data_IF_508176548559
#
_entry.id   IF_508176548559
#
_cell.length_a   1.000
_cell.length_b   1.000
_cell.length_c   1.000
_cell.angle_alpha   90.00
_cell.angle_beta   90.00
_cell.angle_gamma   90.00
#
_symmetry.space_group_name_H-M   'P 1'
#
loop_
_entity.id
_entity.type
_entity.pdbx_description
1 polymer ?
#
# COMPACT_ATOMS: atom_id res chain seq x y z
N UNK A 1 44.51 13.76 -2.98
CA UNK A 1 43.10 13.35 -2.74
C UNK A 1 42.51 12.99 -1.42
N UNK A 2 41.71 13.92 -1.28
CA UNK A 2 40.99 14.15 0.28
C UNK A 2 40.80 12.18 -0.03
N UNK A 3 40.66 11.12 0.82
CA UNK A 3 40.25 9.88 1.47
C UNK A 3 38.84 10.16 1.36
N UNK A 4 37.93 9.51 0.19
CA UNK A 4 36.66 9.33 0.31
C UNK A 4 36.06 8.82 1.64
N UNK A 5 35.18 9.47 2.51
CA UNK A 5 34.56 8.86 3.24
C UNK A 5 33.57 7.19 3.16
N UNK A 6 34.11 6.66 4.55
CA UNK A 6 33.95 5.15 4.13
C UNK A 6 31.83 5.46 4.73
N UNK A 7 31.40 4.76 4.12
CA UNK A 7 29.99 4.31 4.79
C UNK A 7 30.57 2.97 5.51
N UNK A 8 29.61 3.27 6.27
CA UNK A 8 29.16 2.54 8.05
C UNK A 8 28.44 1.97 8.08
N UNK A 9 27.13 1.90 7.50
CA UNK A 9 26.24 0.85 7.62
C UNK A 9 25.78 -0.24 6.61
N UNK A 10 24.96 -0.88 6.86
CA UNK A 10 24.52 -2.22 6.09
C UNK A 10 23.40 -2.03 5.22
N UNK A 11 24.06 -2.00 4.22
CA UNK A 11 22.86 -1.68 2.82
C UNK A 11 21.60 -2.67 2.56
N UNK A 12 20.62 -2.47 2.79
CA UNK A 12 19.41 -3.14 2.41
C UNK A 12 18.49 -2.30 1.33
N UNK A 13 17.57 -3.10 0.75
CA UNK A 13 16.76 -3.11 -0.60
C UNK A 13 15.84 -1.42 -0.23
N UNK A 14 15.51 -0.75 0.45
CA UNK A 14 15.09 0.24 1.22
C UNK A 14 15.81 1.44 0.36
N UNK A 15 17.41 1.27 0.92
CA UNK A 15 18.18 2.44 0.41
C UNK A 15 18.83 2.23 -0.90
N UNK A 16 18.60 1.20 -1.71
CA UNK A 16 18.60 0.60 -3.36
C UNK A 16 17.17 1.55 -3.64
N UNK A 17 16.20 1.32 -2.95
CA UNK A 17 14.84 1.75 -3.65
C UNK A 17 14.82 3.44 -3.37
N UNK A 18 15.37 4.10 -2.51
CA UNK A 18 15.54 5.59 -2.19
C UNK A 18 16.45 6.01 -3.40
N UNK A 19 17.41 5.47 -3.16
CA UNK A 19 18.88 5.49 -4.05
C UNK A 19 17.93 6.20 -5.65
N UNK A 20 17.44 5.06 -6.35
CA UNK A 20 17.17 5.13 -7.47
C UNK A 20 15.78 6.37 -7.63
N UNK A 21 14.68 6.34 -6.67
CA UNK A 21 13.78 7.48 -6.08
C UNK A 21 13.91 8.54 -6.45
N UNK A 22 15.11 8.82 -5.81
CA UNK A 22 16.08 10.17 -5.74
C UNK A 22 16.40 10.63 -7.49
N UNK A 23 17.26 9.17 -7.92
CA UNK A 23 17.67 9.80 -9.55
C UNK A 23 16.56 9.55 -10.56
N UNK A 24 15.66 8.86 -10.55
CA UNK A 24 14.22 9.24 -11.27
C UNK A 24 13.55 10.49 -11.12
N UNK A 25 13.77 11.01 -9.59
CA UNK A 25 13.30 12.38 -9.31
C UNK A 25 13.88 13.35 -10.16
N UNK A 26 15.10 13.28 -9.63
CA UNK A 26 16.05 14.76 -9.94
C UNK A 26 17.19 14.83 -10.62
N UNK A 27 17.14 13.59 -11.47
CA UNK A 27 18.19 13.27 -12.77
C UNK A 27 17.91 13.15 -14.10
N UNK A 28 17.76 14.23 -14.75
CA UNK A 28 17.63 13.36 -15.99
C UNK A 28 18.60 13.10 -17.31
N UNK A 29 19.74 13.48 -16.60
CA UNK A 29 20.81 12.20 -17.29
C UNK A 29 20.51 10.48 -17.14
N UNK A 30 20.18 10.67 -15.70
CA UNK A 30 19.68 9.13 -15.38
C UNK A 30 18.78 8.73 -16.16
N UNK A 31 17.20 9.23 -15.90
CA UNK A 31 16.22 9.34 -16.87
C UNK A 31 16.52 8.40 -18.34
N UNK A 32 17.52 9.43 -19.03
CA UNK A 32 17.91 9.57 -20.48
C UNK A 32 18.49 7.93 -20.70
N UNK A 33 19.66 8.29 -19.66
CA UNK A 33 20.40 6.71 -19.67
C UNK A 33 19.68 5.46 -19.32
N UNK A 34 18.79 5.48 -18.12
CA UNK A 34 17.42 4.52 -17.80
C UNK A 34 17.04 3.82 -19.14
N UNK A 35 16.53 5.21 -19.99
CA UNK A 35 15.50 4.42 -21.21
C UNK A 35 15.81 3.92 -22.48
N UNK A 36 17.50 4.10 -22.29
CA UNK A 36 18.27 4.02 -23.28
C UNK A 36 18.60 2.58 -23.35
N UNK A 37 19.28 2.33 -21.89
CA UNK A 37 19.29 0.90 -21.16
C UNK A 37 18.28 -0.12 -21.59
N UNK A 38 17.00 0.30 -21.62
CA UNK A 38 15.56 -0.42 -21.70
C UNK A 38 15.12 -0.79 -22.89
N UNK A 39 14.63 0.23 -23.03
CA UNK A 39 13.78 0.37 -24.31
C UNK A 39 14.39 1.15 -25.56
N UNK A 40 15.19 1.84 -25.42
CA UNK A 40 15.84 2.61 -26.26
C UNK A 40 15.11 3.43 -27.15
N UNK A 41 14.26 3.93 -26.59
CA UNK A 41 13.38 4.57 -27.43
C UNK A 41 13.43 6.73 -26.94
N UNK A 42 13.92 6.40 -26.85
CA UNK A 42 14.89 7.97 -26.36
C UNK A 42 13.99 9.34 -26.90
N UNK A 43 13.22 9.22 -28.53
CA UNK A 43 12.16 10.08 -28.86
C UNK A 43 10.63 9.85 -29.04
N UNK A 44 10.66 8.86 -28.31
CA UNK A 44 8.99 8.49 -27.82
C UNK A 44 8.43 8.45 -26.71
N UNK A 45 9.38 8.55 -25.68
CA UNK A 45 9.16 8.53 -23.91
C UNK A 45 9.73 10.18 -24.07
N UNK A 46 8.70 11.02 -23.00
CA UNK A 46 8.55 12.38 -23.58
C UNK A 46 8.84 12.61 -21.53
N UNK A 47 8.55 13.87 -20.97
CA UNK A 47 8.58 13.92 -19.66
C UNK A 47 7.89 13.37 -18.53
N UNK A 48 8.51 13.44 -17.02
CA UNK A 48 8.36 11.91 -16.18
C UNK A 48 7.22 12.89 -15.54
N UNK A 49 6.06 11.82 -15.52
CA UNK A 49 4.96 12.26 -15.12
C UNK A 49 5.02 11.77 -13.25
N UNK A 50 4.85 10.64 -13.06
CA UNK A 50 4.87 10.16 -11.69
C UNK A 50 5.94 9.25 -11.21
N UNK A 51 6.77 9.40 -10.19
CA UNK A 51 7.65 8.53 -9.36
C UNK A 51 7.03 8.33 -8.16
N UNK A 52 6.43 6.90 -7.88
CA UNK A 52 5.83 6.21 -6.51
C UNK A 52 7.01 5.22 -6.31
N UNK A 53 7.14 5.19 -4.73
CA UNK A 53 7.46 4.21 -4.48
C UNK A 53 7.02 3.36 -3.65
N UNK A 54 6.84 2.19 -3.36
CA UNK A 54 6.47 1.22 -2.55
C UNK A 54 4.51 1.39 -3.15
N UNK A 55 4.29 0.78 -4.43
CA UNK A 55 2.94 0.96 -4.95
C UNK A 55 2.83 -0.45 -4.76
N UNK A 56 1.49 -0.49 -3.92
CA UNK A 56 0.49 -1.81 -3.43
C UNK A 56 -0.55 -1.80 -3.99
N UNK A 57 -1.00 -2.62 -5.33
CA UNK A 57 -2.11 -2.86 -5.92
C UNK A 57 -2.01 -4.54 -6.53
N UNK A 58 -3.23 -4.72 -6.56
CA UNK A 58 -3.70 -6.46 -6.70
C UNK A 58 -2.55 -7.65 -5.74
N UNK A 59 -2.49 -7.28 -4.55
CA UNK A 59 -1.54 -8.05 -3.65
C UNK A 59 -0.31 -8.01 -3.53
N UNK A 60 0.28 -6.99 -4.14
CA UNK A 60 1.54 -6.91 -4.45
C UNK A 60 2.26 -5.74 -4.90
N UNK A 61 3.71 -4.95 -3.84
CA UNK A 61 3.95 -4.23 -4.14
C UNK A 61 5.26 -4.36 -5.16
N UNK A 62 5.15 -2.99 -5.95
CA UNK A 62 6.23 -2.46 -6.43
C UNK A 62 7.23 -1.49 -5.68
N UNK A 63 8.30 -1.97 -6.14
CA UNK A 63 9.39 -1.37 -5.33
C UNK A 63 9.32 0.24 -5.50
N UNK A 64 9.31 0.73 -6.91
CA UNK A 64 9.27 1.61 -7.50
C UNK A 64 8.11 1.73 -8.67
N UNK A 65 7.56 2.78 -9.16
CA UNK A 65 6.53 2.82 -10.02
C UNK A 65 6.34 4.28 -11.21
N UNK A 66 7.69 4.26 -12.29
CA UNK A 66 7.88 5.31 -13.10
C UNK A 66 7.03 5.10 -14.27
N UNK A 67 6.39 6.74 -14.20
CA UNK A 67 5.43 7.12 -15.15
C UNK A 67 6.01 7.94 -16.07
N UNK A 68 6.20 8.06 -17.25
CA UNK A 68 6.70 8.69 -18.36
C UNK A 68 5.33 9.35 -19.62
N UNK A 69 5.69 10.09 -20.25
CA UNK A 69 4.67 10.89 -21.34
C UNK A 69 4.96 9.85 -22.51
N UNK A 70 3.96 9.63 -23.30
CA UNK A 70 4.88 9.56 -24.92
C UNK A 70 3.74 9.90 -25.82
N UNK A 71 3.98 10.14 -26.91
CA UNK A 71 3.06 10.56 -28.15
C UNK A 71 1.41 9.47 -28.09
N UNK A 72 1.41 8.22 -27.47
CA UNK A 72 0.18 7.49 -27.40
C UNK A 72 -0.21 7.60 -25.93
N UNK A 73 0.05 8.37 -25.10
CA UNK A 73 -0.21 8.17 -23.73
C UNK A 73 0.81 8.05 -22.60
N UNK A 74 0.42 7.47 -21.58
CA UNK A 74 1.67 7.60 -20.31
C UNK A 74 2.15 5.79 -20.37
N UNK A 75 3.30 6.30 -20.12
CA UNK A 75 4.51 4.64 -20.16
C UNK A 75 4.59 4.57 -19.22
N UNK A 76 4.38 2.93 -18.36
CA UNK A 76 4.94 2.91 -16.63
C UNK A 76 6.11 1.82 -16.98
N UNK A 77 7.10 2.33 -16.05
CA UNK A 77 8.36 1.43 -15.93
C UNK A 77 7.52 0.40 -14.41
N UNK A 78 7.62 -0.54 -14.13
CA UNK A 78 7.09 -1.38 -12.93
C UNK A 78 8.72 -2.03 -12.19
N UNK A 79 9.58 -1.57 -11.57
CA UNK A 79 10.95 -1.72 -10.78
C UNK A 79 10.75 -2.44 -9.97
N UNK A 80 11.18 -3.42 -9.83
CA UNK A 80 11.75 -4.29 -8.61
C UNK A 80 13.32 -3.84 -8.36
N UNK A 81 13.90 -4.01 -7.11
CA UNK A 81 15.16 -4.29 -6.54
C UNK A 81 15.57 -4.74 -5.86
N UNK A 82 16.72 -5.67 -5.96
CA UNK A 82 16.75 -6.77 -5.40
C UNK A 82 18.47 -6.87 -4.81
N UNK A 83 18.77 -6.82 -3.44
CA UNK A 83 20.22 -7.41 -3.34
C UNK A 83 20.44 -8.77 -3.42
N UNK A 84 19.80 -9.55 -2.40
CA UNK A 84 19.95 -11.66 -1.92
C UNK A 84 19.08 -11.99 -1.63
N UNK A 85 18.06 -10.65 -1.07
CA UNK A 85 16.52 -11.79 -1.69
C UNK A 85 16.11 -12.60 -2.12
N UNK A 86 15.26 -13.69 -1.77
CA UNK A 86 14.41 -14.75 -2.44
C UNK A 86 13.13 -14.22 -3.42
N UNK A 87 13.15 -14.48 -4.27
CA UNK A 87 11.82 -14.28 -5.33
C UNK A 87 10.85 -14.87 -4.75
N UNK A 88 9.50 -14.49 -4.57
CA UNK A 88 8.39 -15.01 -4.21
C UNK A 88 7.70 -16.21 -5.76
N UNK A 89 7.22 -17.11 -5.55
CA UNK A 89 7.01 -17.87 -6.08
C UNK A 89 6.37 -16.81 -7.02
N UNK A 90 6.29 -17.09 -9.07
CA UNK A 90 5.57 -15.63 -9.96
C UNK A 90 6.04 -14.59 -9.60
N UNK A 91 7.04 -14.00 -8.97
CA UNK A 91 6.74 -12.63 -8.44
C UNK A 91 7.05 -11.90 -9.93
N UNK A 92 7.79 -12.22 -11.39
CA UNK A 92 7.84 -11.44 -11.97
C UNK A 92 6.58 -11.79 -13.36
N UNK A 93 6.06 -13.20 -13.07
CA UNK A 93 4.52 -13.39 -13.74
C UNK A 93 3.41 -12.37 -12.98
N UNK A 94 3.29 -12.26 -11.22
CA UNK A 94 2.49 -11.24 -11.08
C UNK A 94 3.25 -9.43 -11.61
N UNK A 95 3.95 -8.67 -11.59
CA UNK A 95 4.48 -7.52 -12.38
C UNK A 95 3.94 -7.85 -13.54
N UNK A 96 4.34 -8.43 -14.41
CA UNK A 96 3.54 -8.84 -15.62
C UNK A 96 1.98 -8.60 -15.78
N UNK A 97 1.99 -9.34 -14.89
CA UNK A 97 -0.23 -9.41 -15.23
C UNK A 97 -0.63 -8.16 -14.95
N UNK A 98 -0.21 -7.58 -13.32
CA UNK A 98 -0.51 -6.13 -13.03
C UNK A 98 -0.30 -5.42 -13.93
N UNK A 99 0.91 -5.16 -14.53
CA UNK A 99 0.96 -3.97 -15.92
C UNK A 99 -0.14 -4.27 -16.55
N UNK A 100 -0.64 -5.76 -17.12
CA UNK A 100 -1.38 -5.63 -18.31
C UNK A 100 -3.11 -5.05 -17.67
N UNK A 101 -3.11 -5.65 -16.42
CA UNK A 101 -4.32 -5.10 -15.48
C UNK A 101 -4.18 -3.27 -15.84
N UNK A 102 -3.17 -3.02 -15.70
CA UNK A 102 -3.10 -1.33 -15.54
C UNK A 102 -3.69 -0.62 -17.07
N UNK A 103 -2.97 -1.59 -18.64
CA UNK A 103 -3.49 -1.52 -19.50
C UNK A 103 -5.26 -1.36 -19.64
N UNK A 104 -5.45 -2.37 -19.18
CA UNK A 104 -6.89 -3.01 -19.39
C UNK A 104 -7.64 -1.73 -18.87
N UNK A 105 -7.15 -1.05 -17.72
CA UNK A 105 -8.26 0.05 -17.04
C UNK A 105 -7.56 1.63 -17.85
N UNK A 106 -6.80 1.65 -18.46
CA UNK A 106 -6.25 2.70 -18.94
C UNK A 106 -5.42 3.55 -18.39
N UNK A 107 -4.62 3.28 -16.97
CA UNK A 107 -3.89 3.07 -15.98
C UNK A 107 -2.47 4.27 -16.85
N UNK A 108 -1.88 3.13 -18.14
CA UNK A 108 -0.86 3.36 -18.68
C UNK A 108 -1.46 2.77 -20.22
N UNK A 109 -1.20 3.25 -21.24
CA UNK A 109 -0.92 2.75 -22.75
C UNK A 109 0.07 1.67 -23.35
N UNK A 110 1.02 1.74 -22.00
CA UNK A 110 2.15 0.71 -22.32
C UNK A 110 3.12 0.06 -20.69
N UNK A 111 3.24 -0.81 -20.44
CA UNK A 111 4.28 -1.08 -19.69
C UNK A 111 5.31 -1.73 -19.95
N UNK A 112 6.44 -1.63 -18.74
CA UNK A 112 7.76 -2.34 -19.19
C UNK A 112 8.17 -3.11 -17.78
N UNK A 113 8.76 -4.27 -17.04
CA UNK A 113 8.84 -4.68 -16.17
C UNK A 113 10.35 -4.61 -16.24
N UNK A 114 11.22 -4.26 -14.79
CA UNK A 114 12.56 -4.22 -14.78
C UNK A 114 13.18 -4.61 -13.61
N UNK A 115 13.83 -5.12 -13.69
CA UNK A 115 14.74 -5.74 -12.30
C UNK A 115 16.16 -4.80 -12.12
N UNK A 116 16.22 -4.33 -11.38
CA UNK A 116 17.32 -4.19 -10.93
C UNK A 116 18.43 -4.87 -9.88
N UNK A 117 19.47 -5.32 -10.24
CA UNK A 117 20.23 -5.86 -9.12
C UNK A 117 21.85 -6.48 -9.49
N UNK A 118 22.29 -7.72 -8.52
CA UNK A 118 23.65 -7.18 -8.40
C UNK A 118 23.70 -8.79 -9.96
N UNK A 119 24.76 -8.40 -10.63
CA UNK A 119 24.53 -8.97 -12.06
C UNK A 119 24.79 -10.70 -12.08
N UNK A 120 25.36 -10.92 -10.45
CA UNK A 120 25.27 -12.81 -10.34
C UNK A 120 23.98 -13.06 -9.85
N UNK A 121 23.34 -11.86 -9.28
CA UNK A 121 22.18 -12.19 -8.71
C UNK A 121 21.29 -12.13 -10.25
N UNK A 122 21.47 -11.50 -10.78
CA UNK A 122 20.44 -11.45 -12.54
C UNK A 122 20.83 -12.52 -13.38
N UNK A 123 21.80 -13.39 -13.53
CA UNK A 123 22.47 -14.24 -14.24
C UNK A 123 21.40 -15.40 -12.98
N UNK A 124 21.55 -15.85 -12.01
CA UNK A 124 20.99 -16.90 -11.19
C UNK A 124 19.39 -16.71 -11.54
N UNK A 125 18.81 -15.75 -11.18
CA UNK A 125 17.32 -15.58 -11.17
C UNK A 125 16.63 -15.72 -13.01
N UNK A 126 17.50 -14.79 -13.77
CA UNK A 126 16.79 -14.81 -14.88
C UNK A 126 16.29 -15.82 -16.12
N UNK A 127 16.67 -17.65 -15.48
CA UNK A 127 15.76 -18.87 -15.89
C UNK A 127 14.84 -18.56 -15.15
N UNK A 128 14.36 -18.47 -14.55
CA UNK A 128 12.66 -18.82 -13.44
C UNK A 128 12.24 -17.30 -13.42
N UNK A 129 12.60 -16.36 -13.60
CA UNK A 129 12.09 -14.97 -13.19
C UNK A 129 12.02 -14.14 -14.52
N UNK A 130 11.18 -13.78 -15.76
CA UNK A 130 11.80 -13.19 -17.04
C UNK A 130 10.58 -12.21 -16.79
N UNK A 131 11.49 -10.92 -16.02
CA UNK A 131 11.29 -9.17 -16.18
C UNK A 131 11.71 -9.10 -18.00
N UNK A 132 10.99 -7.77 -18.31
CA UNK A 132 10.94 -7.25 -19.66
C UNK A 132 12.65 -6.60 -19.81
N UNK A 133 13.36 -5.99 -18.57
CA UNK A 133 14.56 -5.65 -18.76
C UNK A 133 15.37 -6.26 -17.32
N UNK A 134 16.54 -6.12 -17.24
CA UNK A 134 17.40 -6.32 -16.36
C UNK A 134 18.88 -5.66 -16.41
N UNK A 135 19.00 -4.37 -15.09
CA UNK A 135 19.73 -3.12 -15.06
C UNK A 135 20.71 -3.97 -14.00
N UNK A 136 22.16 -4.62 -14.17
CA UNK A 136 23.01 -4.54 -13.42
C UNK A 136 23.10 -3.44 -12.36
N UNK A 137 23.61 -3.54 -11.25
CA UNK A 137 24.14 -2.75 -10.41
C UNK A 137 25.66 -1.78 -10.99
N UNK A 138 26.29 -3.00 -11.20
CA UNK A 138 27.29 -2.78 -12.14
C UNK A 138 27.49 -1.95 -13.20
N UNK A 139 26.40 -1.58 -13.68
CA UNK A 139 25.84 -1.10 -15.07
C UNK A 139 25.43 0.40 -14.68
N UNK A 140 24.96 0.30 -13.67
CA UNK A 140 24.51 1.77 -12.88
C UNK A 140 25.80 2.51 -12.26
N UNK A 141 26.60 1.74 -11.68
CA UNK A 141 28.21 2.38 -10.97
C UNK A 141 28.54 2.95 -12.36
N UNK A 142 28.90 1.76 -13.24
CA UNK A 142 29.81 3.06 -14.62
C UNK A 142 29.06 4.06 -14.85
N UNK A 143 27.59 4.26 -14.77
CA UNK A 143 26.70 5.36 -15.41
C UNK A 143 27.30 6.48 -14.15
N UNK A 144 27.63 6.55 -13.27
CA UNK A 144 27.71 7.58 -11.73
C UNK A 144 29.38 7.92 -12.19
N UNK A 145 30.05 6.65 -12.55
CA UNK A 145 31.52 7.13 -12.52
C UNK A 145 32.03 8.19 -13.53
N UNK A 146 31.02 7.93 -14.73
CA UNK A 146 31.00 9.14 -16.12
C UNK A 146 30.35 10.71 -15.01
N UNK A 147 29.39 10.42 -14.26
CA UNK A 147 28.76 11.91 -13.68
C UNK A 147 30.04 12.82 -12.71
N UNK A 148 30.47 13.35 -13.63
CA UNK A 148 32.02 14.07 -12.95
C UNK A 148 31.12 15.56 -12.21
N UNK A 149 30.06 15.82 -12.79
CA UNK A 149 29.30 16.72 -11.95
C UNK A 149 28.62 16.70 -10.96
N UNK A 150 28.52 15.55 -10.34
CA UNK A 150 27.72 14.85 -9.11
C UNK A 150 28.75 15.32 -7.93
N UNK A 151 29.74 15.05 -8.42
CA UNK A 151 31.34 14.92 -7.22
C UNK A 151 30.75 13.67 -6.32
N UNK A 152 31.13 14.65 -4.92
CA UNK A 152 30.72 13.39 -3.57
C UNK A 152 29.16 12.35 -3.25
N UNK A 153 28.04 13.13 -4.61
CA UNK A 153 27.06 12.03 -4.23
C UNK A 153 27.43 10.96 -5.13
N UNK A 154 28.05 11.15 -6.43
CA UNK A 154 28.37 10.13 -7.32
C UNK A 154 28.83 9.07 -6.47
N UNK A 155 30.03 9.34 -5.54
CA UNK A 155 30.32 8.60 -4.97
C UNK A 155 30.10 7.77 -3.63
N UNK A 156 28.91 8.43 -3.01
CA UNK A 156 28.23 7.84 -2.20
C UNK A 156 27.52 6.91 -3.27
N UNK A 157 26.28 7.18 -3.93
CA UNK A 157 25.32 6.21 -4.48
C UNK A 157 26.39 5.38 -5.35
N UNK A 158 27.69 5.47 -5.62
CA UNK A 158 28.24 4.15 -5.61
C UNK A 158 28.90 3.44 -4.77
N UNK A 159 29.08 3.80 -3.74
CA UNK A 159 29.56 3.13 -2.28
C UNK A 159 28.27 2.22 -1.71
N UNK A 160 27.56 2.90 -2.59
CA UNK A 160 25.96 2.40 -1.44
C UNK A 160 25.71 0.95 -2.82
N UNK A 161 25.87 1.39 -3.72
CA UNK A 161 25.92 -0.36 -4.77
C UNK A 161 26.51 -1.12 -4.67
N UNK A 162 28.51 -0.88 -4.33
CA UNK A 162 29.18 -1.39 -4.03
C UNK A 162 28.70 -2.87 -3.22
N UNK A 163 28.45 -2.21 -2.08
CA UNK A 163 28.11 -2.68 -0.72
C UNK A 163 26.97 -3.77 -1.11
N UNK A 164 25.84 -3.28 -1.30
CA UNK A 164 24.98 -4.40 -2.08
C UNK A 164 25.51 -5.33 -2.51
N UNK A 165 26.46 -5.07 -3.56
CA UNK A 165 26.89 -6.19 -4.84
C UNK A 165 27.87 -7.15 -3.38
N UNK A 166 28.69 -6.42 -2.36
CA UNK A 166 29.44 -7.39 -1.60
C UNK A 166 28.77 -8.09 -0.55
N UNK A 167 27.52 -7.54 0.19
CA UNK A 167 26.00 -8.17 0.45
C UNK A 167 25.82 -9.28 -0.28
N UNK A 168 25.63 -9.34 -1.49
CA UNK A 168 24.72 -10.28 -2.13
C UNK A 168 26.12 -11.16 -2.19
N UNK A 169 27.13 -11.32 -2.66
CA UNK A 169 28.55 -12.12 -2.68
C UNK A 169 28.65 -12.96 -1.15
N UNK A 170 28.75 -12.35 0.01
CA UNK A 170 28.82 -12.74 1.35
C UNK A 170 28.06 -13.48 1.73
N UNK A 171 26.50 -13.11 1.21
CA UNK A 171 25.73 -14.41 1.48
C UNK A 171 25.47 -15.66 0.65
N UNK A 172 26.18 -16.64 1.56
CA UNK A 172 26.61 -17.61 0.65
C UNK A 172 25.40 -19.00 0.34
N UNK A 173 24.23 -18.02 0.83
CA UNK A 173 22.91 -18.84 0.12
C UNK A 173 21.68 -17.28 0.31
N UNK A 174 20.75 -17.41 -0.37
CA UNK A 174 19.61 -16.45 -0.50
C UNK A 174 19.08 -16.45 1.29
N UNK A 175 19.59 -15.15 2.06
CA UNK A 175 18.69 -15.39 3.56
C UNK A 175 17.22 -14.88 3.48
N UNK A 176 16.66 -16.01 3.96
CA UNK A 176 15.09 -15.88 3.99
C UNK A 176 14.81 -14.98 5.01
N UNK A 177 14.59 -13.65 4.63
CA UNK A 177 14.41 -12.47 4.97
C UNK A 177 13.00 -11.76 4.96
N UNK A 178 12.28 -13.10 6.10
CA UNK A 178 11.13 -12.94 6.26
C UNK A 178 10.70 -11.54 7.76
N UNK A 179 11.88 -10.39 7.36
CA UNK A 179 11.59 -9.92 8.77
C UNK A 179 10.72 -8.77 8.45
N UNK A 180 9.54 -9.39 8.98
CA UNK A 180 8.55 -8.12 9.51
C UNK A 180 9.15 -6.98 9.82
N UNK A 181 8.85 -6.16 9.60
CA UNK A 181 9.20 -4.65 10.43
C UNK A 181 8.01 -4.26 10.48
N UNK A 182 8.07 -4.20 12.21
CA UNK A 182 6.87 -3.56 12.47
C UNK A 182 6.78 -1.87 12.35
N UNK A 183 5.65 -1.72 11.89
CA UNK A 183 5.45 0.28 11.71
C UNK A 183 6.34 0.58 10.43
N UNK A 184 6.09 0.19 9.66
CA UNK A 184 6.09 0.65 8.26
C UNK A 184 4.42 1.23 7.78
N UNK A 185 4.36 1.96 7.33
CA UNK A 185 3.10 2.68 6.75
C UNK A 185 2.75 2.09 5.09
N UNK A 186 1.24 1.44 5.30
CA UNK A 186 0.94 0.78 4.34
C UNK A 186 0.35 1.54 3.15
N UNK A 187 1.03 2.21 2.17
CA UNK A 187 0.52 2.54 1.14
C UNK A 187 -1.25 2.44 0.82
N UNK A 188 -1.32 0.86 0.39
CA UNK A 188 -2.63 0.52 0.02
C UNK A 188 -3.70 0.91 0.88
N UNK A 189 -3.40 0.49 2.17
CA UNK A 189 -4.41 0.47 3.21
C UNK A 189 -4.84 1.90 3.59
N UNK A 190 -3.73 2.81 3.60
CA UNK A 190 -3.86 4.13 3.88
C UNK A 190 -4.78 4.40 2.27
N UNK A 191 -4.36 4.61 0.79
CA UNK A 191 -4.93 4.90 -0.10
C UNK A 191 -6.61 4.32 -0.18
N UNK A 192 -6.73 2.70 0.39
CA UNK A 192 -8.14 2.53 0.77
C UNK A 192 -9.03 3.51 1.93
N UNK A 193 -8.02 3.56 2.89
CA UNK A 193 -9.11 4.15 4.00
C UNK A 193 -8.99 6.08 3.51
N UNK A 194 -8.75 6.32 2.42
CA UNK A 194 -9.08 7.66 1.97
C UNK A 194 -9.84 8.10 0.69
N UNK A 195 -9.85 6.97 -0.04
CA UNK A 195 -10.98 6.82 -0.97
C UNK A 195 -12.98 5.99 -0.31
N UNK A 196 -12.45 5.22 0.82
CA UNK A 196 -13.76 5.16 1.47
C UNK A 196 -13.85 6.23 2.57
N UNK A 197 -13.13 7.29 2.74
CA UNK A 197 -13.77 8.79 3.42
C UNK A 197 -13.82 9.46 2.12
N UNK A 198 -13.33 9.81 0.87
CA UNK A 198 -14.40 10.35 -0.22
C UNK A 198 -15.17 10.26 -0.57
N UNK A 199 -15.21 9.06 -0.49
CA UNK A 199 -16.99 8.00 -0.88
C UNK A 199 -17.84 8.47 0.08
N UNK A 200 -17.78 8.42 1.24
CA UNK A 200 -18.41 8.02 2.50
C UNK A 200 -18.99 9.96 2.52
N UNK A 201 -18.14 10.96 2.64
CA UNK A 201 -18.10 12.11 2.10
C UNK A 201 -19.32 12.71 1.31
N UNK A 202 -19.59 11.94 0.25
CA UNK A 202 -20.14 12.46 -0.90
C UNK A 202 -21.78 11.77 -0.48
N UNK A 203 -21.69 10.40 0.02
CA UNK A 203 -22.60 9.43 0.25
C UNK A 203 -23.55 9.96 1.32
N UNK A 204 -22.97 9.65 2.91
CA UNK A 204 -23.24 10.38 3.83
C UNK A 204 -22.32 11.23 4.48
N UNK A 205 -22.78 12.19 4.04
CA UNK A 205 -22.31 13.38 5.19
C UNK A 205 -22.41 13.90 6.00
N UNK A 206 -23.98 13.32 6.80
CA UNK A 206 -23.98 13.17 8.26
C UNK A 206 -23.27 11.85 9.04
N UNK A 207 -22.41 11.34 8.17
CA UNK A 207 -22.23 9.78 8.99
C UNK A 207 -20.57 10.53 9.07
N UNK A 208 -20.23 11.33 9.88
CA UNK A 208 -18.74 11.29 10.12
C UNK A 208 -17.49 10.46 10.36
N UNK A 209 -16.26 10.56 9.33
CA UNK A 209 -15.38 9.87 9.67
C UNK A 209 -14.52 11.17 9.39
N UNK A 210 -13.15 10.60 10.72
CA UNK A 210 -11.95 12.02 10.51
C UNK A 210 -11.45 11.43 9.15
N UNK A 211 -10.69 12.07 8.56
CA UNK A 211 -9.87 12.51 7.21
C UNK A 211 -8.68 11.15 7.64
N UNK A 212 -8.48 10.40 6.70
CA UNK A 212 -7.36 9.47 7.39
C UNK A 212 -6.13 10.21 6.83
N UNK A 213 -5.10 9.57 7.77
CA UNK A 213 -3.38 10.00 7.80
C UNK A 213 -3.68 8.42 7.66
N UNK A 214 -1.91 8.51 7.75
CA UNK A 214 -1.17 6.92 7.04
C UNK A 214 -1.61 5.67 8.07
N UNK A 215 -1.53 4.67 7.56
CA UNK A 215 -2.53 3.89 8.11
C UNK A 215 -0.88 2.64 8.02
N UNK A 216 -0.95 1.40 9.15
CA UNK A 216 -0.52 0.35 9.49
C UNK A 216 -1.44 -0.80 8.90
N UNK A 217 -0.70 -2.25 7.95
CA UNK A 217 -1.11 -3.04 7.91
C UNK A 217 -2.52 -3.94 8.69
N UNK A 218 -2.35 -3.61 9.82
CA UNK A 218 -3.22 -3.56 10.95
C UNK A 218 -4.83 -2.92 11.14
N UNK A 219 -4.49 -1.94 10.30
CA UNK A 219 -5.82 -0.65 9.93
C UNK A 219 -7.09 -1.58 9.50
N UNK A 220 -7.85 -2.36 10.11
CA UNK A 220 -9.22 -3.03 9.36
C UNK A 220 -9.91 -2.21 9.67
N UNK A 221 -10.21 -1.64 10.42
CA UNK A 221 -11.07 -1.07 11.28
C UNK A 221 -11.53 0.26 11.20
N UNK A 222 -12.64 0.84 10.36
CA UNK A 222 -13.47 2.21 9.89
C UNK A 222 -13.88 2.42 11.47
N UNK A 223 -13.50 3.47 12.55
CA UNK A 223 -14.67 4.14 13.52
C UNK A 223 -15.18 5.19 12.76
N UNK A 224 -16.47 5.40 12.77
CA UNK A 224 -17.49 6.22 11.61
C UNK A 224 -18.32 6.72 13.42
N UNK A 225 -18.62 8.04 13.42
CA UNK A 225 -19.88 8.53 14.03
C UNK A 225 -19.64 9.50 15.36
N UNK A 226 -18.17 9.66 15.58
CA UNK A 226 -17.74 9.99 17.11
C UNK A 226 -18.20 11.15 17.27
N UNK A 227 -18.67 12.22 16.25
CA UNK A 227 -19.35 13.62 16.49
C UNK A 227 -20.86 13.83 16.88
N UNK A 228 -21.30 12.82 16.28
CA UNK A 228 -22.99 12.40 16.66
C UNK A 228 -23.46 11.57 17.21
N UNK A 229 -22.51 10.46 17.12
CA UNK A 229 -23.08 9.39 18.65
C UNK A 229 -22.15 9.45 20.16
N UNK A 230 -23.04 9.42 21.31
CA UNK A 230 -22.47 10.09 22.27
C UNK A 230 -21.50 8.98 22.85
N UNK A 231 -20.93 9.42 23.95
CA UNK A 231 -19.67 8.93 24.51
C UNK A 231 -19.82 7.35 24.45
N UNK A 232 -18.50 6.44 24.18
CA UNK A 232 -18.84 5.42 24.19
C UNK A 232 -19.38 4.44 23.30
N UNK A 233 -19.99 5.07 22.44
CA UNK A 233 -20.79 4.64 21.01
C UNK A 233 -20.17 5.01 19.89
N UNK A 234 -19.93 3.98 19.32
CA UNK A 234 -18.85 4.36 17.78
C UNK A 234 -19.46 3.17 16.86
N UNK A 235 -20.01 3.25 15.57
CA UNK A 235 -19.69 2.75 14.38
C UNK A 235 -18.74 2.39 14.13
N UNK A 236 -17.85 0.74 13.61
CA UNK A 236 -16.84 0.55 13.10
C UNK A 236 -17.43 -0.43 12.23
N UNK A 237 -16.87 0.10 10.90
CA UNK A 237 -16.67 -1.08 9.81
C UNK A 237 -15.55 -2.01 9.83
N UNK A 238 -15.59 -3.35 10.45
CA UNK A 238 -14.36 -4.25 10.41
C UNK A 238 -14.37 -5.12 8.82
N UNK A 239 -13.76 -4.21 7.91
CA UNK A 239 -14.23 -4.59 6.62
C UNK A 239 -13.73 -5.94 6.55
N UNK A 240 -12.37 -6.54 6.74
CA UNK A 240 -11.70 -7.91 6.57
C UNK A 240 -12.79 -8.63 6.87
N UNK A 241 -13.56 -8.51 8.41
CA UNK A 241 -14.13 -9.24 8.86
C UNK A 241 -15.64 -9.46 8.11
N UNK A 242 -16.28 -8.59 7.37
CA UNK A 242 -17.53 -8.21 6.89
C UNK A 242 -18.59 -8.04 8.01
N UNK A 243 -17.82 -7.34 8.62
CA UNK A 243 -19.51 -6.61 9.49
C UNK A 243 -18.86 -5.07 9.71
N UNK A 244 -20.69 -4.80 9.74
CA UNK A 244 -20.19 -3.22 11.02
C UNK A 244 -21.21 -3.06 11.72
N UNK A 245 -20.67 -2.80 13.02
CA UNK A 245 -20.97 -3.19 13.96
C UNK A 245 -20.99 -1.54 14.54
N UNK A 246 -22.77 -1.39 15.53
CA UNK A 246 -23.06 -0.11 16.23
C UNK A 246 -22.12 -0.40 17.74
N UNK A 247 -21.24 -0.50 17.99
CA UNK A 247 -20.28 -0.60 19.37
C UNK A 247 -20.44 0.12 20.40
N UNK A 248 -20.93 -0.38 21.53
CA UNK A 248 -21.74 0.04 22.76
C UNK A 248 -20.40 -0.38 24.19
N UNK A 249 -19.39 0.46 23.94
CA UNK A 249 -18.22 0.25 25.06
C UNK A 249 -18.26 0.13 26.58
N UNK A 250 -17.37 -0.11 27.53
CA UNK A 250 -17.79 0.18 28.72
C UNK A 250 -19.27 -0.10 29.65
N UNK A 251 -19.33 -1.89 29.07
CA UNK A 251 -21.23 -1.83 29.48
C UNK A 251 -20.74 -2.86 30.83
N UNK A 252 -19.56 -3.77 30.55
CA UNK A 252 -19.07 -4.29 31.62
C UNK A 252 -20.26 -5.71 32.23
N UNK A 253 -20.39 -5.52 33.27
CA UNK A 253 -21.60 -6.14 33.97
C UNK A 253 -22.84 -6.01 33.63
N UNK A 254 -23.08 -4.92 33.06
CA UNK A 254 -24.55 -4.42 32.67
C UNK A 254 -24.57 -5.09 31.15
N UNK A 255 -23.83 -5.94 30.50
CA UNK A 255 -24.12 -6.30 29.18
C UNK A 255 -25.12 -7.41 28.98
N UNK A 256 -25.62 -7.97 29.54
CA UNK A 256 -27.15 -9.00 29.04
C UNK A 256 -28.17 -7.78 29.58
N UNK A 257 -27.90 -7.28 30.08
CA UNK A 257 -29.47 -6.13 30.81
C UNK A 257 -29.61 -5.62 29.45
N UNK A 258 -28.61 -4.92 29.15
CA UNK A 258 -28.53 -4.42 28.11
C UNK A 258 -29.29 -5.12 26.83
N UNK A 259 -28.52 -6.42 26.24
CA UNK A 259 -29.04 -6.97 25.04
C UNK A 259 -30.58 -7.39 25.59
N UNK A 260 -30.70 -7.60 26.58
CA UNK A 260 -32.13 -7.95 26.73
C UNK A 260 -33.06 -6.88 26.62
N UNK A 261 -32.86 -5.97 26.93
CA UNK A 261 -33.59 -4.48 26.32
C UNK A 261 -33.40 -3.76 25.19
N UNK A 262 -32.71 -4.35 24.44
CA UNK A 262 -32.36 -3.72 23.03
C UNK A 262 -32.93 -4.94 22.01
N UNK A 263 -32.93 -6.25 22.47
CA UNK A 263 -32.84 -7.58 21.13
C UNK A 263 -34.42 -7.29 20.49
N UNK A 264 -35.57 -6.72 21.72
CA UNK A 264 -36.92 -6.75 20.71
C UNK A 264 -36.70 -5.33 20.22
N UNK A 265 -36.19 -4.29 19.70
CA UNK A 265 -35.70 -3.44 18.68
C UNK A 265 -34.79 -3.32 17.45
N UNK A 266 -34.38 -4.71 17.44
CA UNK A 266 -33.68 -4.78 16.37
C UNK A 266 -34.27 -4.93 15.30
N UNK A 267 -33.90 -4.29 14.24
CA UNK A 267 -34.61 -4.67 12.54
C UNK A 267 -34.19 -5.71 11.90
N UNK A 268 -34.76 -5.54 10.62
CA UNK A 268 -34.13 -7.00 9.80
C UNK A 268 -32.96 -7.60 9.42
N UNK A 269 -32.23 -8.52 10.03
CA UNK A 269 -30.67 -8.49 9.18
C UNK A 269 -29.55 -7.49 10.79
N UNK A 270 -30.13 -7.15 11.47
CA UNK A 270 -29.33 -6.79 12.70
C UNK A 270 -28.96 -8.18 13.55
N UNK A 271 -28.41 -8.10 14.10
CA UNK A 271 -28.13 -9.05 15.04
C UNK A 271 -27.37 -8.10 16.59
N UNK A 272 -27.23 -8.75 17.96
CA UNK A 272 -27.31 -8.14 18.87
C UNK A 272 -26.66 -9.10 19.83
N UNK A 273 -24.80 -8.81 20.04
CA UNK A 273 -23.97 -9.98 21.20
C UNK A 273 -22.83 -9.53 21.28
N UNK A 274 -22.34 -9.99 22.68
CA UNK A 274 -21.02 -8.97 23.09
C UNK A 274 -19.87 -9.68 22.29
N UNK A 275 -19.04 -8.26 22.55
CA UNK A 275 -17.44 -7.95 21.76
C UNK A 275 -16.80 -7.95 22.77
N UNK A 276 -16.04 -8.78 23.16
CA UNK A 276 -15.35 -9.29 24.35
C UNK A 276 -15.77 -9.05 25.61
N UNK A 277 -15.06 -8.41 26.98
CA UNK A 277 -15.41 -8.47 28.22
C UNK A 277 -16.40 -7.16 28.49
N UNK A 278 -16.75 -6.08 28.08
CA UNK A 278 -17.38 -5.00 27.92
C UNK A 278 -17.64 -4.36 27.13
N UNK A 279 -18.14 -4.74 26.01
CA UNK A 279 -18.89 -4.42 24.89
C UNK A 279 -20.06 -5.20 24.19
N UNK A 280 -20.78 -4.46 24.01
CA UNK A 280 -22.36 -4.87 23.17
C UNK A 280 -21.97 -4.12 21.50
N UNK A 281 -22.07 -5.36 21.15
CA UNK A 281 -22.81 -4.48 18.99
C UNK A 281 -23.82 -5.09 19.06
N UNK A 282 -24.21 -3.86 18.12
CA UNK A 282 -25.52 -4.27 17.18
C UNK A 282 -24.28 -4.34 15.75
N UNK A 283 -24.98 -5.84 14.77
CA UNK A 283 -24.13 -5.85 14.39
C UNK A 283 -25.01 -5.92 13.02
N UNK A 284 -24.35 -5.82 11.65
CA UNK A 284 -25.08 -5.82 10.26
C UNK A 284 -24.16 -6.81 9.50
N UNK A 285 -24.44 -7.77 8.80
CA UNK A 285 -23.11 -8.48 8.08
C UNK A 285 -22.83 -7.82 6.89
N UNK A 286 -21.82 -7.48 5.92
CA UNK A 286 -21.75 -6.91 4.69
C UNK A 286 -20.58 -7.84 4.46
N UNK A 287 -20.44 -7.74 3.20
CA UNK A 287 -19.35 -8.26 2.15
C UNK A 287 -17.75 -8.20 2.82
N UNK A 288 -16.83 -9.01 2.75
CA UNK A 288 -15.77 -8.77 3.40
C UNK A 288 -14.88 -8.26 1.98
N UNK A 289 -14.38 -7.35 2.36
CA UNK A 289 -13.21 -6.20 1.68
C UNK A 289 -11.90 -6.94 1.86
N UNK A 290 -10.74 -7.44 1.04
CA UNK A 290 -9.80 -7.25 1.02
C UNK A 290 -9.13 -5.86 0.17
N UNK A 291 -8.89 -5.22 1.17
CA UNK A 291 -7.79 -3.28 0.82
C UNK A 291 -7.00 -3.97 -0.31
N UNK A 292 -6.29 -4.74 -0.78
CA UNK A 292 -5.16 -4.91 -1.58
C UNK A 292 -5.70 -5.38 -3.07
N UNK A 293 -7.22 -5.28 -3.44
CA UNK A 293 -7.79 -5.44 -4.59
C UNK A 293 -7.77 -3.50 -5.06
N UNK A 294 -8.06 -3.42 -6.25
CA UNK A 294 -8.99 -2.12 -6.64
C UNK A 294 -9.38 -1.42 -5.98
N UNK A 295 -9.88 -0.18 -5.56
CA UNK A 295 -10.89 0.33 -4.67
C UNK A 295 -12.19 0.37 -5.90
N UNK A 296 -12.08 0.48 -7.04
CA UNK A 296 -12.49 0.56 -8.23
C UNK A 296 -13.48 -1.06 -8.22
N UNK A 297 -12.94 -1.86 -7.85
CA UNK A 297 -13.81 -3.34 -7.80
C UNK A 297 -14.46 -3.74 -6.46
N UNK A 298 -14.36 -3.04 -5.63
CA UNK A 298 -14.58 -2.51 -4.30
C UNK A 298 -15.52 -1.73 -3.94
N UNK A 299 -15.59 -0.69 -4.81
CA UNK A 299 -16.95 0.00 -4.83
C UNK A 299 -18.30 -0.05 -3.98
N UNK A 300 -19.05 -1.10 -4.91
CA UNK A 300 -20.59 -1.64 -4.40
C UNK A 300 -19.57 -2.18 -3.60
N UNK A 301 -19.48 -3.10 -2.70
CA UNK A 301 -19.57 -3.44 -1.37
C UNK A 301 -18.99 -2.37 -0.23
N UNK A 302 -17.91 -1.63 -0.55
CA UNK A 302 -17.85 -0.50 0.19
C UNK A 302 -19.24 0.38 0.69
N UNK A 303 -19.86 0.17 -0.76
CA UNK A 303 -21.22 1.37 -0.24
C UNK A 303 -22.32 0.65 0.19
N UNK A 304 -22.16 -0.48 0.02
CA UNK A 304 -23.33 -1.78 0.64
C UNK A 304 -23.16 -1.79 2.58
N UNK A 305 -21.57 -1.16 2.85
CA UNK A 305 -20.82 -1.39 4.13
C UNK A 305 -21.03 0.05 4.35
N UNK A 306 -20.94 1.11 3.99
CA UNK A 306 -21.19 2.53 4.54
C UNK A 306 -23.29 2.79 4.34
N UNK A 307 -23.61 1.82 4.07
CA UNK A 307 -25.21 1.97 3.92
C UNK A 307 -25.88 1.13 5.14
N UNK A 308 -24.72 0.20 5.54
CA UNK A 308 -25.39 -0.31 6.62
C UNK A 308 -24.79 0.70 8.25
N UNK A 309 -23.56 1.10 7.89
CA UNK A 309 -23.19 2.03 8.66
C UNK A 309 -24.38 3.16 9.12
N UNK A 310 -24.78 3.57 7.82
CA UNK A 310 -25.88 4.78 7.65
C UNK A 310 -27.56 4.28 8.12
N UNK A 311 -27.62 3.16 8.47
CA UNK A 311 -28.56 2.48 8.71
C UNK A 311 -28.95 2.47 10.64
N UNK A 312 -27.23 1.29 10.92
CA UNK A 312 -27.41 1.89 12.36
C UNK A 312 -27.53 3.13 12.78
N UNK A 313 -26.58 3.79 12.21
CA UNK A 313 -26.97 5.33 12.77
C UNK A 313 -28.55 5.60 12.86
N UNK A 314 -29.30 5.77 12.19
CA UNK A 314 -30.60 6.13 11.82
C UNK A 314 -31.45 5.18 12.96
N UNK A 315 -30.68 4.08 13.02
CA UNK A 315 -31.38 2.87 14.12
C UNK A 315 -31.16 3.27 15.90
N UNK A 316 -29.89 3.59 16.43
CA UNK A 316 -29.44 4.19 17.39
C UNK A 316 -30.11 5.89 17.22
N UNK A 317 -30.46 6.87 16.36
CA UNK A 317 -30.92 7.68 16.84
C UNK A 317 -32.89 7.37 16.96
N UNK A 318 -33.22 6.36 16.24
CA UNK A 318 -34.84 5.88 17.03
C UNK A 318 -34.93 5.67 18.29
N UNK A 319 -34.12 4.98 18.64
CA UNK A 319 -33.99 4.10 20.46
C UNK A 319 -32.94 4.78 21.18
N UNK A 320 -32.35 6.22 21.11
CA UNK A 320 -32.02 6.90 21.37
C UNK A 320 -32.38 6.91 23.04
N UNK A 321 -34.03 7.19 23.21
CA UNK A 321 -34.10 7.66 24.18
C UNK A 321 -34.17 6.23 25.75
N UNK A 322 -34.08 4.96 24.46
CA UNK A 322 -33.27 3.73 25.29
C UNK A 322 -32.15 3.71 26.40
N UNK A 323 -31.37 4.63 25.24
CA UNK A 323 -29.80 4.50 25.59
C UNK A 323 -29.74 5.38 26.72
N UNK A 324 -30.06 6.57 26.88
CA UNK A 324 -29.98 7.58 27.57
C UNK A 324 -30.76 7.11 28.80
N UNK A 325 -32.14 6.50 29.12
CA UNK A 325 -32.47 5.97 30.80
C UNK A 325 -31.72 4.97 30.89
N UNK A 326 -31.10 3.89 30.02
CA UNK A 326 -29.92 3.16 30.21
C UNK A 326 -28.60 3.10 30.91
N UNK A 327 -28.19 4.26 29.95
CA UNK A 327 -26.66 5.47 30.63
C UNK A 327 -27.06 6.34 31.79
N UNK A 328 -28.11 6.13 32.55
CA UNK A 328 -28.40 7.49 33.24
C UNK A 328 -28.02 6.25 34.95
#
# INVERSE_FOLDING_TARGET
>A
MDPNPILMYSVRELHIDLLFLEEFYSSEPFRTWFITNTTGLNGDIGALVRVEHSVFELERESDLEITFESPKGEVLFLIENKINAQFQPNQAEDYKNRGIEYVRRGKCVKFYTVLFAPEDYIKMIKPSHKFDFYLPFETVIAFFETQVQMGQRANYKISVLRKAIEKARSSKSPASSSVYQPSEVNSAITLFWKRYWEDLLVRHPDLPMPEPKDKGPAATFIGLGKKVLPPNVIIYHKFVHGFVDLQFEKLGEKAEEFISLFKDYLEEGMTIQRAGKSAVVVRIEVPKINPHRFYEDLQDDVHKAQDAAKRLLKWFNKNSNLWFSFSS
#
